data_IF_063971566115
#
_entry.id   IF_063971566115
#
_cell.length_a   1.000
_cell.length_b   1.000
_cell.length_c   1.000
_cell.angle_alpha   90.00
_cell.angle_beta   90.00
_cell.angle_gamma   90.00
#
_symmetry.space_group_name_H-M   'P 1'
#
loop_
_entity.id
_entity.type
_entity.pdbx_description
1 polymer ?
#
# COMPACT_ATOMS: atom_id res chain seq x y z
N UNK A 1 1.56 -5.09 -13.77
CA UNK A 1 2.01 -4.67 -12.53
C UNK A 1 1.73 -6.49 -11.36
N UNK A 2 2.94 -7.10 -11.23
CA UNK A 2 2.72 -8.66 -10.49
C UNK A 2 2.04 -8.43 -9.27
N UNK A 3 2.18 -6.99 -8.37
CA UNK A 3 1.23 -7.21 -7.06
C UNK A 3 1.37 -5.40 -6.74
N UNK A 4 0.75 -5.39 -5.65
CA UNK A 4 0.17 -3.84 -5.17
C UNK A 4 0.68 -4.08 -3.35
N UNK A 5 1.11 -3.46 -2.81
CA UNK A 5 1.35 -3.17 -1.19
C UNK A 5 0.69 -1.95 -0.85
N UNK A 6 -0.75 -2.13 -0.26
CA UNK A 6 -0.72 -0.28 -0.06
C UNK A 6 -0.49 -0.43 1.77
N UNK A 7 0.22 0.10 2.63
CA UNK A 7 -0.54 0.60 3.89
C UNK A 7 -1.00 1.28 4.58
N UNK A 8 -1.38 1.32 6.08
CA UNK A 8 -2.68 1.59 6.75
C UNK A 8 -2.74 1.32 8.20
N UNK A 9 -3.44 2.43 8.56
CA UNK A 9 -3.21 2.13 10.29
C UNK A 9 -2.42 1.93 11.18
N UNK A 10 -1.29 3.43 10.71
CA UNK A 10 0.11 3.31 11.53
C UNK A 10 -0.18 3.19 12.77
N UNK A 11 0.20 2.31 13.65
CA UNK A 11 0.30 2.91 15.66
C UNK A 11 1.57 2.99 15.83
N UNK A 12 2.21 3.10 17.16
CA UNK A 12 3.28 3.35 17.67
C UNK A 12 3.65 1.90 17.40
N UNK A 13 3.33 1.00 17.74
CA UNK A 13 3.66 -0.29 17.28
C UNK A 13 2.87 -1.45 16.46
N UNK A 14 2.32 -0.77 15.23
CA UNK A 14 2.27 -1.49 14.38
C UNK A 14 1.87 -1.06 12.71
N UNK A 15 1.84 -1.75 11.92
CA UNK A 15 1.16 -1.33 10.83
C UNK A 15 0.41 -2.22 9.90
N UNK A 16 -0.71 -2.12 9.14
CA UNK A 16 -1.45 -2.85 8.65
C UNK A 16 -0.69 -2.60 7.28
N UNK A 17 -0.49 -4.25 6.69
CA UNK A 17 -0.32 -3.79 4.96
C UNK A 17 -1.35 -5.13 4.38
N UNK A 18 -2.07 -4.47 3.79
CA UNK A 18 -2.77 -5.13 2.27
C UNK A 18 -1.88 -5.48 1.12
N UNK A 19 -1.96 -6.50 1.12
CA UNK A 19 -1.33 -7.01 0.07
C UNK A 19 -2.13 -7.66 -1.54
N UNK A 20 -1.76 -7.64 -2.75
CA UNK A 20 -2.83 -8.18 -3.56
C UNK A 20 -1.56 -8.39 -4.48
N UNK A 21 -2.15 -9.74 -5.35
CA UNK A 21 -1.24 -10.31 -6.22
C UNK A 21 -2.27 -10.73 -7.31
N UNK A 22 -1.78 -10.73 -8.80
CA UNK A 22 -2.43 -11.29 -9.83
C UNK A 22 -1.96 -12.69 -9.96
N UNK A 23 -1.46 -13.50 -9.15
CA UNK A 23 -1.57 -15.01 -8.79
C UNK A 23 -1.44 -15.86 -7.91
N UNK A 24 -1.39 -17.12 -7.76
CA UNK A 24 -1.44 -17.84 -6.45
C UNK A 24 -0.11 -17.62 -6.41
N UNK A 25 0.36 -16.94 -4.62
CA UNK A 25 1.64 -16.88 -4.41
C UNK A 25 1.55 -16.92 -3.08
N UNK A 26 2.89 -17.48 -2.54
CA UNK A 26 3.52 -17.60 -1.53
C UNK A 26 4.59 -16.51 -0.89
N UNK A 27 4.58 -15.63 -0.12
CA UNK A 27 5.49 -14.43 0.39
C UNK A 27 5.40 -14.02 1.92
N UNK A 28 6.62 -13.86 2.16
CA UNK A 28 6.93 -12.99 2.96
C UNK A 28 7.61 -11.87 3.15
N UNK A 29 7.58 -10.89 4.45
CA UNK A 29 8.18 -9.57 4.51
C UNK A 29 9.24 -9.81 5.31
N UNK A 30 10.24 -9.20 4.93
CA UNK A 30 11.49 -8.70 5.62
C UNK A 30 11.50 -7.32 5.92
N UNK A 31 11.88 -7.28 7.08
CA UNK A 31 12.22 -5.84 7.43
C UNK A 31 12.97 -5.61 8.91
N UNK A 32 13.49 -4.30 8.67
CA UNK A 32 14.21 -3.41 9.05
C UNK A 32 14.56 -2.27 9.85
N UNK A 33 15.30 -1.64 10.29
CA UNK A 33 15.38 -0.08 11.03
C UNK A 33 16.29 0.68 9.68
N UNK A 34 17.41 0.04 9.13
CA UNK A 34 18.70 -0.06 8.49
C UNK A 34 17.88 -0.29 6.96
N UNK A 35 17.83 0.72 6.06
CA UNK A 35 18.03 0.20 4.17
C UNK A 35 18.82 -0.89 4.05
N UNK A 36 18.11 -2.11 3.13
CA UNK A 36 19.48 -3.43 3.09
C UNK A 36 19.64 -4.19 3.98
N UNK A 37 19.01 -3.92 5.34
CA UNK A 37 19.34 -4.67 6.44
C UNK A 37 17.77 -4.89 7.04
N UNK A 38 17.84 -6.17 6.77
CA UNK A 38 16.65 -6.83 7.22
C UNK A 38 16.57 -7.88 8.11
N UNK A 39 16.69 -7.78 9.74
CA UNK A 39 16.89 -8.36 10.26
C UNK A 39 15.61 -9.50 10.90
N UNK A 40 14.44 -9.13 10.67
CA UNK A 40 13.31 -9.47 11.31
C UNK A 40 12.70 -9.95 9.78
N UNK A 41 11.54 -11.08 9.92
CA UNK A 41 10.75 -11.57 8.87
C UNK A 41 9.34 -12.16 9.38
N UNK A 42 8.54 -11.95 8.83
CA UNK A 42 7.02 -12.76 8.88
C UNK A 42 7.42 -14.16 8.98
N UNK A 43 6.65 -15.13 9.14
CA UNK A 43 5.76 -16.70 8.59
C UNK A 43 5.87 -16.17 7.39
N UNK A 44 6.07 -17.29 6.51
CA UNK A 44 5.65 -17.48 4.75
C UNK A 44 3.90 -17.27 5.09
N UNK A 45 3.55 -16.03 4.00
CA UNK A 45 1.85 -16.58 4.14
C UNK A 45 1.44 -16.56 2.67
N UNK A 46 -0.14 -17.55 2.46
CA UNK A 46 -0.04 -17.47 1.13
C UNK A 46 -1.76 -16.79 0.84
N UNK A 47 -1.28 -16.44 -0.64
CA UNK A 47 -2.41 -15.67 -1.63
C UNK A 47 -3.18 -16.08 -2.43
N UNK A 48 -4.24 -15.94 -2.56
CA UNK A 48 -4.99 -16.43 -3.87
C UNK A 48 -4.82 -15.15 -4.78
N UNK A 49 -4.64 -15.39 -5.98
CA UNK A 49 -4.74 -14.52 -7.06
C UNK A 49 -5.79 -13.14 -7.41
N UNK A 50 -6.09 -12.38 -7.16
CA UNK A 50 -6.75 -11.48 -7.30
C UNK A 50 -8.18 -11.05 -6.11
N UNK A 51 -7.14 -11.14 -4.75
CA UNK A 51 -8.01 -11.67 -3.64
C UNK A 51 -7.08 -10.53 -2.60
N UNK A 52 -7.08 -9.49 -2.29
CA UNK A 52 -6.62 -8.62 -1.60
C UNK A 52 -6.56 -9.50 -0.19
N UNK A 53 -5.29 -9.36 0.63
CA UNK A 53 -5.26 -9.89 2.22
C UNK A 53 -4.49 -8.61 3.04
N UNK A 54 -5.07 -8.76 4.20
CA UNK A 54 -4.63 -7.67 5.09
C UNK A 54 -3.86 -8.40 6.31
N UNK A 55 -3.22 -7.84 6.97
CA UNK A 55 -2.40 -8.74 8.53
C UNK A 55 -1.72 -7.41 8.60
N UNK A 56 -1.50 -7.32 10.14
CA UNK A 56 -0.86 -6.42 10.87
C UNK A 56 0.26 -6.83 10.71
N UNK A 57 1.31 -5.76 10.83
CA UNK A 57 3.15 -5.95 11.38
C UNK A 57 3.20 -5.46 12.62
N UNK A 58 3.18 -6.15 13.68
CA UNK A 58 3.10 -5.91 14.56
C UNK A 58 4.74 -6.00 15.60
N UNK A 59 4.89 -5.62 16.74
CA UNK A 59 5.72 -5.34 17.66
C UNK A 59 6.79 -4.25 16.92
N UNK A 60 6.62 -3.36 16.52
CA UNK A 60 7.83 -2.71 16.07
C UNK A 60 7.77 -1.22 17.25
N UNK A 61 8.83 -0.61 16.98
CA UNK A 61 9.01 0.80 18.04
C UNK A 61 8.77 2.04 17.41
N UNK A 62 7.96 2.54 18.25
CA UNK A 62 7.78 3.78 17.93
C UNK A 62 8.24 5.11 17.51
N UNK A 63 7.42 6.20 17.06
CA UNK A 63 8.46 6.83 16.35
C UNK A 63 9.99 6.47 15.38
N UNK A 64 9.78 5.33 14.65
CA UNK A 64 10.76 4.55 13.61
C UNK A 64 10.36 4.47 12.30
N UNK A 65 11.26 4.50 11.65
CA UNK A 65 10.84 4.46 10.12
C UNK A 65 11.83 3.00 9.96
N UNK A 66 10.91 2.27 9.49
CA UNK A 66 11.25 0.81 8.90
C UNK A 66 11.62 0.94 7.51
N UNK A 67 12.52 -0.16 7.27
CA UNK A 67 12.75 -0.39 5.47
C UNK A 67 12.26 -2.17 5.33
N UNK A 68 11.30 -2.04 4.73
CA UNK A 68 10.84 -3.59 3.96
C UNK A 68 10.67 -3.78 2.44
N UNK A 69 10.80 -5.16 2.50
CA UNK A 69 10.33 -5.65 1.26
C UNK A 69 9.46 -7.25 0.91
N UNK A 70 9.35 -7.73 -0.08
CA UNK A 70 8.55 -8.58 0.20
C UNK A 70 9.43 -10.08 -0.90
N UNK A 71 9.47 -10.62 0.22
CA UNK A 71 9.95 -12.03 -0.99
C UNK A 71 8.72 -12.94 -1.08
N UNK A 72 8.52 -12.87 -2.64
CA UNK A 72 7.49 -13.87 -3.07
C UNK A 72 8.04 -14.79 -4.20
N UNK A 73 7.17 -15.62 -4.09
CA UNK A 73 6.99 -16.90 -4.92
C UNK A 73 5.93 -17.46 -5.24
N UNK A 74 5.71 -17.87 -6.76
CA UNK A 74 4.60 -18.94 -7.34
C UNK A 74 4.26 -19.78 -6.31
N UNK A 75 3.43 -20.21 -5.92
CA UNK A 75 2.47 -21.07 -4.75
C UNK A 75 3.02 -22.26 -5.35
N UNK A 76 3.58 -23.31 -4.41
CA UNK A 76 4.51 -24.19 -4.76
C UNK A 76 5.74 -24.08 -5.55
N UNK A 77 6.47 -22.79 -5.70
CA UNK A 77 7.86 -22.95 -6.43
C UNK A 77 8.90 -23.10 -5.85
N UNK A 78 10.15 -22.91 -5.96
CA UNK A 78 11.21 -22.92 -4.72
C UNK A 78 11.87 -22.06 -4.71
N UNK A 79 12.07 -21.15 -5.80
CA UNK A 79 13.00 -19.63 -5.48
C UNK A 79 12.22 -18.18 -5.11
N UNK A 80 12.45 -17.99 -3.92
CA UNK A 80 11.78 -16.94 -4.02
C UNK A 80 12.69 -15.33 -5.03
N UNK A 81 11.80 -14.42 -4.93
CA UNK A 81 11.91 -13.45 -5.46
C UNK A 81 11.80 -12.30 -4.59
N UNK A 82 13.03 -11.26 -4.84
CA UNK A 82 12.61 -10.30 -4.15
C UNK A 82 11.90 -8.81 -4.82
N UNK A 83 10.70 -8.14 -4.31
CA UNK A 83 10.32 -7.10 -4.45
C UNK A 83 11.48 -5.91 -4.19
N UNK A 84 11.48 -4.33 -5.17
CA UNK A 84 11.93 -3.39 -4.35
C UNK A 84 12.27 -2.92 -3.08
N UNK A 85 12.94 -2.33 -2.04
CA UNK A 85 12.21 -1.72 -0.63
C UNK A 85 11.82 -0.94 -1.17
N UNK A 86 10.94 -0.55 0.65
CA UNK A 86 9.67 0.20 0.73
C UNK A 86 10.13 0.48 2.07
N UNK A 87 9.56 2.20 2.65
CA UNK A 87 9.65 2.35 3.96
C UNK A 87 8.19 2.79 4.34
N UNK A 88 8.22 2.46 5.23
CA UNK A 88 6.86 3.52 6.37
C UNK A 88 8.00 4.19 7.96
N UNK A 89 6.66 5.10 8.34
CA UNK A 89 7.33 5.39 9.74
C UNK A 89 5.93 4.82 10.66
N UNK A 90 6.27 4.65 11.90
CA UNK A 90 5.32 4.35 12.76
C UNK A 90 4.87 5.75 13.21
N UNK A 91 3.69 5.91 14.11
CA UNK A 91 3.87 6.75 14.90
C UNK A 91 4.16 7.42 15.92
N UNK A 92 4.29 9.24 15.39
CA UNK A 92 5.39 10.11 15.73
C UNK A 92 5.40 9.82 17.64
N UNK A 93 6.32 10.51 18.30
CA UNK A 93 6.00 10.34 20.02
C UNK A 93 4.95 11.80 19.75
N UNK A 94 4.25 11.49 21.42
CA UNK A 94 3.10 12.87 21.64
C UNK A 94 3.88 14.02 21.87
N UNK A 95 3.46 15.08 21.22
CA UNK A 95 4.12 16.50 21.07
C UNK A 95 5.22 16.42 19.83
N UNK A 96 5.47 15.45 19.23
CA UNK A 96 6.74 15.36 18.41
C UNK A 96 5.74 16.09 16.75
N UNK A 97 6.62 17.15 15.62
CA UNK A 97 6.40 17.23 14.62
C UNK A 97 5.61 16.32 13.84
N UNK A 98 4.77 16.19 12.69
CA UNK A 98 4.36 14.95 11.89
C UNK A 98 4.17 15.86 10.40
N UNK A 99 4.27 15.33 9.01
CA UNK A 99 3.77 16.00 8.19
C UNK A 99 3.04 14.84 7.44
N UNK A 100 1.73 15.39 7.03
CA UNK A 100 0.78 14.39 6.16
C UNK A 100 0.12 15.29 4.56
N UNK A 101 -0.29 14.45 4.29
CA UNK A 101 -0.64 15.04 2.81
C UNK A 101 -2.40 14.53 2.82
N UNK A 102 -3.29 15.33 2.00
CA UNK A 102 -4.52 15.23 1.96
C UNK A 102 -4.46 15.29 0.44
N UNK A 103 -5.24 14.64 0.17
CA UNK A 103 -5.93 14.58 -1.51
C UNK A 103 -7.88 14.21 -1.39
N UNK A 104 -8.38 14.18 -2.79
CA UNK A 104 -9.39 14.60 -2.94
C UNK A 104 -9.72 14.41 -4.37
N UNK A 105 -11.11 13.65 -4.96
CA UNK A 105 -11.78 14.38 -5.89
C UNK A 105 -10.60 13.55 -7.26
N UNK A 106 -10.15 12.66 -7.35
CA UNK A 106 -9.04 11.82 -8.52
C UNK A 106 -9.99 11.78 -9.69
N UNK A 107 -11.11 12.00 -9.52
CA UNK A 107 -12.08 10.83 -10.50
C UNK A 107 -11.66 9.98 -11.67
N UNK A 108 -11.14 9.58 -11.28
CA UNK A 108 -10.05 8.17 -12.14
C UNK A 108 -11.31 7.15 -13.15
N UNK A 109 -12.74 7.23 -12.65
CA UNK A 109 -13.56 6.26 -13.20
C UNK A 109 -14.43 6.99 -14.37
N UNK A 110 -14.93 8.27 -14.05
CA UNK A 110 -15.39 9.18 -15.11
C UNK A 110 -14.84 9.84 -15.97
N UNK A 111 -13.39 9.75 -16.06
CA UNK A 111 -12.85 10.36 -17.09
C UNK A 111 -12.64 11.43 -16.93
N UNK A 112 -13.13 12.34 -15.87
CA UNK A 112 -12.59 13.50 -15.31
C UNK A 112 -11.41 13.85 -14.81
N UNK A 113 -10.72 12.75 -14.41
CA UNK A 113 -9.37 13.02 -13.84
C UNK A 113 -8.66 12.32 -14.61
N UNK A 114 -7.39 12.55 -14.83
CA UNK A 114 -6.32 12.05 -15.89
C UNK A 114 -4.56 11.48 -14.70
N UNK A 115 -5.35 10.31 -15.29
CA UNK A 115 -4.14 9.21 -14.68
C UNK A 115 -2.66 10.01 -14.34
N UNK A 116 -2.02 10.20 -15.57
CA UNK A 116 -1.03 10.60 -15.68
C UNK A 116 -0.74 11.49 -14.33
N UNK A 117 -1.53 12.69 -14.48
CA UNK A 117 -1.60 14.26 -13.58
C UNK A 117 -1.87 13.26 -11.84
N UNK A 118 -2.42 12.20 -11.91
CA UNK A 118 -2.71 11.90 -10.44
C UNK A 118 -1.59 11.26 -10.34
N UNK A 119 -0.91 10.74 -11.14
CA UNK A 119 0.84 9.68 -10.55
C UNK A 119 2.27 11.06 -10.18
N UNK A 120 1.69 12.16 -11.29
CA UNK A 120 2.70 13.68 -10.42
C UNK A 120 2.20 14.25 -9.68
N UNK A 121 0.95 14.62 -9.15
CA UNK A 121 0.61 14.47 -8.10
C UNK A 121 1.16 13.89 -6.64
N UNK A 122 0.96 12.61 -6.76
CA UNK A 122 1.35 11.70 -5.65
C UNK A 122 2.81 11.75 -5.40
N UNK A 123 3.62 11.48 -6.50
CA UNK A 123 5.15 11.80 -6.70
C UNK A 123 5.58 13.19 -6.04
N UNK A 124 5.17 14.21 -6.49
CA UNK A 124 5.27 15.50 -5.62
C UNK A 124 4.99 15.78 -4.02
N UNK A 125 3.91 14.88 -3.61
CA UNK A 125 3.62 14.53 -2.19
C UNK A 125 4.45 14.05 -1.31
N UNK A 126 5.20 12.71 -2.27
CA UNK A 126 6.11 12.04 -1.56
C UNK A 126 7.52 12.90 -1.29
N UNK A 127 7.84 13.92 -2.30
CA UNK A 127 8.99 14.70 -1.81
C UNK A 127 8.26 15.47 -0.63
N UNK A 128 7.28 15.77 0.42
CA UNK A 128 7.51 16.38 1.23
C UNK A 128 7.50 15.33 2.41
N UNK A 129 7.93 14.34 2.40
CA UNK A 129 7.90 12.98 2.38
C UNK A 129 7.06 12.74 4.02
N UNK A 130 5.88 12.73 3.72
CA UNK A 130 4.93 12.64 4.76
C UNK A 130 5.14 11.28 5.55
N UNK A 131 4.39 11.40 6.66
CA UNK A 131 4.26 10.19 7.20
C UNK A 131 3.14 8.87 7.45
N UNK A 132 2.43 9.90 6.31
CA UNK A 132 0.67 9.08 5.68
C UNK A 132 0.51 10.24 4.97
N UNK A 133 -0.73 9.61 4.26
CA UNK A 133 -1.65 10.35 3.04
C UNK A 133 -3.38 10.27 3.47
N UNK A 134 -3.50 11.36 4.04
CA UNK A 134 -5.41 10.66 4.02
C UNK A 134 -6.05 11.35 2.94
N UNK A 135 -6.81 10.24 2.17
CA UNK A 135 -7.51 10.41 0.72
C UNK A 135 -9.47 10.86 1.70
N UNK A 136 -9.60 11.76 1.32
CA UNK A 136 -11.01 12.14 1.53
C UNK A 136 -11.99 11.37 0.68
N UNK A 137 -11.83 10.67 -0.18
CA UNK A 137 -12.74 10.28 -1.25
C UNK A 137 -12.90 11.47 -2.04
N UNK A 138 -14.02 10.50 -2.69
CA UNK A 138 -14.59 10.47 -4.45
C UNK A 138 -13.79 10.20 -5.71
N UNK A 139 -13.01 9.17 -5.47
CA UNK A 139 -11.85 8.69 -5.91
C UNK A 139 -12.16 8.22 -7.62
N UNK A 140 -13.75 7.66 -7.64
CA UNK A 140 -13.86 7.22 -8.94
C UNK A 140 -14.76 8.11 -9.20
N UNK A 141 -15.31 9.42 -8.72
CA UNK A 141 -16.37 10.35 -9.71
C UNK A 141 -17.30 9.70 -10.33
N UNK A 142 -17.74 8.94 -9.70
CA UNK A 142 -19.59 8.02 -10.45
C UNK A 142 -20.81 8.37 -9.62
N UNK A 143 -20.79 9.64 -9.59
CA UNK A 143 -21.80 10.49 -8.58
C UNK A 143 -23.75 9.98 -9.41
N UNK A 144 -23.41 9.39 -10.66
CA UNK A 144 -24.56 9.40 -11.66
C UNK A 144 -24.93 7.94 -11.73
N UNK A 145 -23.89 7.35 -11.34
CA UNK A 145 -24.16 5.64 -11.84
C UNK A 145 -24.13 4.77 -10.43
N UNK A 146 -23.76 5.43 -9.19
CA UNK A 146 -23.48 4.99 -8.05
C UNK A 146 -24.96 3.48 -7.43
N UNK A 147 -25.67 3.91 -8.29
CA UNK A 147 -27.03 2.59 -8.27
C UNK A 147 -26.79 1.40 -8.66
N UNK A 148 -26.15 1.76 -9.66
CA UNK A 148 -25.82 0.45 -11.10
C UNK A 148 -24.23 -0.22 -11.28
N UNK A 149 -23.81 0.03 -10.34
CA UNK A 149 -22.29 -0.57 -10.24
C UNK A 149 -22.72 -2.00 -10.02
N UNK A 150 -22.02 -2.66 -10.53
CA UNK A 150 -21.55 -3.66 -9.48
C UNK A 150 -20.90 -4.15 -8.70
N UNK A 151 -20.97 -5.35 -7.60
CA UNK A 151 -19.95 -5.71 -6.72
C UNK A 151 -18.20 -5.73 -7.65
N UNK A 152 -18.81 -5.99 -8.67
CA UNK A 152 -17.38 -6.81 -9.65
C UNK A 152 -16.90 -5.93 -10.08
N UNK A 153 -17.26 -4.89 -11.08
CA UNK A 153 -17.18 -3.59 -11.44
C UNK A 153 -16.48 -2.69 -10.24
N UNK A 154 -16.64 -2.80 -9.07
CA UNK A 154 -16.21 -1.71 -7.98
C UNK A 154 -15.23 -2.49 -7.10
N UNK A 155 -14.72 -3.92 -7.52
CA UNK A 155 -13.55 -4.65 -6.90
C UNK A 155 -12.44 -4.30 -8.11
N UNK A 156 -13.26 -4.02 -9.70
CA UNK A 156 -11.86 -3.75 -10.97
C UNK A 156 -11.47 -2.78 -10.52
N UNK A 157 -12.66 -1.68 -9.76
CA UNK A 157 -11.67 -0.47 -10.32
C UNK A 157 -11.32 0.00 -8.83
N UNK A 158 -11.26 -0.75 -7.71
CA UNK A 158 -10.36 -0.98 -6.29
C UNK A 158 -8.70 -1.36 -6.83
N UNK A 159 -9.11 -2.47 -7.64
CA UNK A 159 -7.82 -3.05 -8.56
C UNK A 159 -7.21 -2.57 -9.50
N UNK A 160 -7.49 -1.48 -10.20
CA UNK A 160 -7.10 -0.65 -10.66
C UNK A 160 -6.75 0.57 -10.29
N UNK A 161 -7.04 0.89 -9.21
CA UNK A 161 -6.74 2.13 -8.05
C UNK A 161 -5.64 1.94 -7.39
N UNK A 162 -5.49 0.91 -6.41
CA UNK A 162 -4.21 -0.03 -6.21
C UNK A 162 -2.68 0.56 -6.47
N UNK A 163 -2.56 0.41 -7.92
CA UNK A 163 -1.16 0.45 -8.46
C UNK A 163 -0.45 2.23 -8.15
N UNK A 164 -1.62 3.09 -7.95
CA UNK A 164 -1.64 4.57 -7.73
C UNK A 164 -0.76 4.61 -6.08
N UNK A 165 -1.76 4.41 -5.68
CA UNK A 165 -1.23 4.30 -3.98
C UNK A 165 0.03 3.05 -3.42
N UNK A 166 -0.11 2.31 -4.10
CA UNK A 166 1.45 1.10 -4.14
C UNK A 166 3.31 1.80 -3.70
N UNK A 167 2.86 2.77 -4.27
CA UNK A 167 4.23 3.54 -4.73
C UNK A 167 4.40 4.57 -3.74
N UNK A 168 3.93 5.09 -3.20
CA UNK A 168 3.74 6.05 -2.09
C UNK A 168 4.54 5.92 -0.71
#
# INVERSE_FOLDING_TARGET
QKYSVILGRPTDKSITLSVLFDQNIEYQVEYGIQSGNYLNKTAILTENANIPKEFDLEGLSKNTRYFYRLQYRIKGGTNFTPSPEYSFITARDPGSSFVFTVEADEHLYDKKGVDNMYRICLENQLKDKPDFMLSLGDTFGDDHNATTITSAELKTLHANYRPFLANI
#
